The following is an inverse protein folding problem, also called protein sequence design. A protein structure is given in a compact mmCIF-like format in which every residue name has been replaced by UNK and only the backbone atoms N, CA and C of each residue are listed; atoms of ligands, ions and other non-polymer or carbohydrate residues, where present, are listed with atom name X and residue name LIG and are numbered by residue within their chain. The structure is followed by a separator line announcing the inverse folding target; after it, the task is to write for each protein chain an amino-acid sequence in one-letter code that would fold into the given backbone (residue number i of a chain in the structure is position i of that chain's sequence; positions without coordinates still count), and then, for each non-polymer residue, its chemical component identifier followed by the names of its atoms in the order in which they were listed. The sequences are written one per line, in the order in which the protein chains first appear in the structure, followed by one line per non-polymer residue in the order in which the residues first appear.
data_IF_908896505827
#
_entry.id   IF_908896505827
#
_cell.length_a   1.000
_cell.length_b   1.000
_cell.length_c   1.000
_cell.angle_alpha   90.00
_cell.angle_beta   90.00
_cell.angle_gamma   90.00
#
_symmetry.space_group_name_H-M   'P 1'
#
loop_
_entity.id
_entity.type
_entity.pdbx_description
1 polymer ?
#
# COMPACT_ATOMS: atom_id res chain seq x y z
N UNK A 1 -65.76 -25.19 -33.30
CA UNK A 1 -64.83 -26.22 -32.21
C UNK A 1 -63.62 -26.47 -33.15
N UNK A 2 -62.76 -25.74 -32.25
CA UNK A 2 -60.91 -26.03 -32.74
C UNK A 2 -60.35 -26.35 -31.06
N UNK A 3 -60.03 -27.50 -31.05
CA UNK A 3 -59.25 -27.73 -30.00
C UNK A 3 -57.50 -27.44 -30.42
N UNK A 4 -57.16 -26.69 -29.94
CA UNK A 4 -55.42 -26.21 -30.01
C UNK A 4 -55.28 -27.24 -29.04
N UNK A 5 -54.65 -28.23 -29.03
CA UNK A 5 -53.98 -29.27 -28.48
C UNK A 5 -52.34 -28.68 -28.54
N UNK A 6 -52.08 -28.18 -27.65
CA UNK A 6 -50.35 -27.77 -27.26
C UNK A 6 -49.64 -28.99 -27.13
N UNK A 7 -48.93 -29.36 -27.98
CA UNK A 7 -48.10 -30.36 -27.71
C UNK A 7 -47.15 -30.06 -26.99
N UNK A 8 -47.32 -30.48 -25.91
CA UNK A 8 -45.98 -30.31 -24.56
C UNK A 8 -44.80 -31.33 -24.90
N UNK A 9 -43.63 -30.78 -25.68
CA UNK A 9 -42.58 -31.55 -26.24
C UNK A 9 -42.18 -32.71 -24.48
N UNK A 10 -42.29 -33.75 -25.00
CA UNK A 10 -41.56 -34.93 -23.77
C UNK A 10 -40.12 -34.80 -23.90
N UNK A 11 -39.78 -33.86 -22.96
CA UNK A 11 -38.31 -33.57 -22.23
C UNK A 11 -37.98 -34.58 -21.88
N UNK A 12 -36.92 -35.40 -22.46
CA UNK A 12 -36.27 -36.27 -21.95
C UNK A 12 -35.68 -36.47 -20.40
N UNK A 13 -35.59 -37.88 -19.87
CA UNK A 13 -35.24 -38.28 -18.51
C UNK A 13 -34.26 -37.78 -18.32
N UNK A 14 -33.07 -37.02 -19.32
CA UNK A 14 -32.05 -36.90 -18.97
C UNK A 14 -31.99 -35.13 -18.66
N UNK A 15 -33.28 -34.03 -19.40
CA UNK A 15 -33.65 -33.06 -18.66
C UNK A 15 -34.65 -32.57 -17.53
N UNK A 16 -35.05 -34.16 -16.90
CA UNK A 16 -35.60 -33.83 -15.66
C UNK A 16 -34.53 -33.42 -14.38
N UNK A 17 -34.42 -32.22 -14.11
CA UNK A 17 -34.10 -32.02 -13.00
C UNK A 17 -34.15 -32.23 -12.08
N UNK A 18 -32.73 -33.23 -11.81
CA UNK A 18 -32.64 -34.13 -9.96
C UNK A 18 -32.47 -33.25 -8.89
N UNK A 19 -32.91 -33.85 -8.01
CA UNK A 19 -32.64 -32.79 -6.71
C UNK A 19 -31.56 -32.20 -6.10
N UNK A 20 -30.91 -32.68 -6.81
CA UNK A 20 -28.96 -32.16 -6.84
C UNK A 20 -29.55 -30.84 -7.51
N UNK A 21 -29.64 -30.68 -8.94
CA UNK A 21 -29.38 -29.87 -9.98
C UNK A 21 -30.53 -28.80 -9.36
N UNK A 22 -31.42 -28.94 -8.59
CA UNK A 22 -32.34 -27.83 -8.28
C UNK A 22 -31.86 -27.29 -6.98
N UNK A 23 -31.33 -28.36 -5.71
CA UNK A 23 -30.45 -27.63 -4.99
C UNK A 23 -29.10 -26.95 -5.13
N UNK A 24 -28.44 -27.10 -6.25
CA UNK A 24 -27.26 -26.41 -6.39
C UNK A 24 -27.80 -25.21 -7.86
N UNK A 25 -28.79 -25.43 -8.47
CA UNK A 25 -29.43 -23.99 -9.18
C UNK A 25 -29.99 -23.03 -8.78
N UNK A 26 -30.71 -23.50 -6.68
CA UNK A 26 -31.70 -22.74 -6.49
C UNK A 26 -31.08 -21.61 -6.10
N UNK A 27 -32.04 -20.08 -6.15
CA UNK A 27 -31.52 -18.94 -5.70
C UNK A 27 -31.21 -19.32 -4.20
N UNK A 28 -30.60 -18.55 -3.25
CA UNK A 28 -29.91 -18.79 -2.34
C UNK A 28 -31.29 -17.51 -1.57
N UNK A 29 -31.60 -18.68 -0.02
CA UNK A 29 -32.80 -17.98 0.43
C UNK A 29 -31.85 -16.56 0.71
N UNK A 30 -32.99 -15.43 1.19
CA UNK A 30 -32.54 -14.17 1.52
C UNK A 30 -31.92 -13.97 3.14
N UNK A 31 -32.19 -15.14 3.73
CA UNK A 31 -31.59 -15.44 4.97
C UNK A 31 -30.02 -15.81 4.48
N UNK A 32 -30.04 -16.61 3.50
CA UNK A 32 -28.25 -17.14 3.51
C UNK A 32 -27.28 -16.02 2.60
N UNK A 33 -28.29 -15.06 1.72
CA UNK A 33 -27.43 -13.81 1.30
C UNK A 33 -27.18 -12.70 2.34
N UNK A 34 -28.47 -12.38 3.24
CA UNK A 34 -27.63 -11.57 4.15
C UNK A 34 -26.72 -11.94 4.99
N UNK A 35 -26.35 -13.36 5.15
CA UNK A 35 -25.22 -13.89 5.90
C UNK A 35 -23.97 -13.56 5.07
N UNK A 36 -23.88 -14.23 3.64
CA UNK A 36 -22.74 -13.84 2.93
C UNK A 36 -22.48 -12.08 2.60
N UNK A 37 -23.57 -11.29 2.75
CA UNK A 37 -23.42 -9.79 2.66
C UNK A 37 -22.72 -9.46 4.06
N UNK A 38 -23.31 -9.39 5.26
CA UNK A 38 -22.61 -9.66 6.45
C UNK A 38 -21.42 -9.82 6.44
N UNK A 39 -20.91 -11.18 6.38
CA UNK A 39 -19.59 -11.64 5.70
C UNK A 39 -18.56 -10.83 5.39
N UNK A 40 -19.12 -9.94 4.29
CA UNK A 40 -17.94 -9.36 3.43
C UNK A 40 -18.13 -7.68 4.11
N UNK A 41 -19.12 -7.30 4.53
CA UNK A 41 -18.99 -6.29 5.07
C UNK A 41 -18.14 -6.09 6.39
N UNK A 42 -17.44 -7.10 7.15
CA UNK A 42 -16.93 -7.57 8.17
C UNK A 42 -15.67 -7.49 7.52
N UNK A 43 -15.53 -8.32 6.90
CA UNK A 43 -14.04 -8.34 6.13
C UNK A 43 -13.23 -7.31 5.31
N UNK A 44 -14.38 -6.75 4.86
CA UNK A 44 -14.01 -5.24 4.70
C UNK A 44 -13.61 -3.94 5.99
N UNK A 45 -14.32 -4.43 6.71
CA UNK A 45 -14.31 -3.48 8.07
C UNK A 45 -12.82 -3.89 8.80
N UNK A 46 -12.74 -5.41 8.89
CA UNK A 46 -11.07 -5.59 9.12
C UNK A 46 -9.99 -5.49 8.25
N UNK A 47 -10.51 -5.33 7.39
CA UNK A 47 -9.25 -4.53 6.26
C UNK A 47 -8.94 -2.92 6.37
N UNK A 48 -10.45 -2.35 6.35
CA UNK A 48 -9.76 -0.91 6.73
C UNK A 48 -9.47 -0.39 8.01
N UNK A 49 -9.86 -1.14 9.23
CA UNK A 49 -8.59 -1.18 10.57
C UNK A 49 -7.43 -1.07 10.44
N UNK A 50 -7.08 -2.46 9.75
CA UNK A 50 -6.06 -2.61 10.03
C UNK A 50 -4.90 -1.64 8.56
N UNK A 51 -5.61 -1.33 7.36
CA UNK A 51 -5.22 0.46 6.54
C UNK A 51 -5.14 1.10 7.64
N UNK A 52 -5.96 1.95 8.15
CA UNK A 52 -6.14 2.84 9.28
C UNK A 52 -4.84 2.39 10.46
N UNK A 53 -4.76 1.29 10.86
CA UNK A 53 -3.61 1.27 11.99
C UNK A 53 -2.25 1.31 11.68
N UNK A 54 -1.67 1.01 9.86
CA UNK A 54 -0.64 1.40 8.96
C UNK A 54 -1.02 3.01 8.83
N UNK A 55 -1.73 3.03 8.74
CA UNK A 55 -1.82 4.35 8.39
C UNK A 55 -1.11 5.75 9.82
N UNK A 56 -1.84 5.12 10.91
CA UNK A 56 -1.52 5.84 12.05
C UNK A 56 -0.31 5.61 12.64
N UNK A 57 0.54 4.12 12.01
CA UNK A 57 1.97 4.23 13.07
C UNK A 57 2.73 5.26 11.71
N UNK A 58 2.03 5.10 10.26
CA UNK A 58 3.13 6.12 9.69
C UNK A 58 3.39 7.69 9.92
N UNK A 59 2.05 7.56 10.43
CA UNK A 59 1.99 9.46 10.66
C UNK A 59 2.81 9.66 11.72
N UNK A 60 2.42 8.69 12.99
CA UNK A 60 3.25 8.74 13.87
C UNK A 60 4.86 9.03 14.09
N UNK A 61 5.56 8.17 13.11
CA UNK A 61 6.63 8.02 12.26
C UNK A 61 7.06 9.34 11.78
N UNK A 62 6.11 9.63 11.19
CA UNK A 62 6.48 10.75 10.20
C UNK A 62 6.78 12.61 11.29
N UNK A 63 5.90 12.41 12.14
CA UNK A 63 5.69 13.16 13.04
C UNK A 63 7.16 13.77 14.10
N UNK A 64 7.62 12.19 14.35
CA UNK A 64 8.91 12.02 15.06
C UNK A 64 10.06 12.76 14.01
N UNK A 65 10.08 12.59 12.73
CA UNK A 65 11.11 12.64 12.05
C UNK A 65 10.70 14.60 11.76
N UNK A 66 9.89 14.52 11.65
CA UNK A 66 9.69 16.27 11.68
C UNK A 66 10.10 17.34 13.02
N UNK A 67 9.42 16.41 14.35
CA UNK A 67 10.37 16.90 15.39
C UNK A 67 11.79 16.78 15.78
N UNK A 68 13.00 15.76 14.67
CA UNK A 68 13.11 15.95 14.61
C UNK A 68 14.34 17.19 13.91
N UNK A 69 13.80 17.08 12.53
CA UNK A 69 14.26 18.15 11.22
C UNK A 69 13.93 19.60 12.18
N UNK A 70 13.24 19.61 13.02
CA UNK A 70 12.65 21.04 14.07
C UNK A 70 13.81 21.04 15.24
N UNK A 71 14.49 19.81 15.45
CA UNK A 71 15.43 20.35 16.70
C UNK A 71 17.02 20.77 15.98
N UNK A 72 17.06 19.77 14.76
CA UNK A 72 18.06 20.32 13.84
C UNK A 72 18.17 21.48 13.07
N UNK A 73 17.21 22.28 12.86
CA UNK A 73 17.25 23.43 12.37
C UNK A 73 17.01 24.99 13.05
N UNK A 74 16.51 24.24 14.85
CA UNK A 74 16.67 25.31 15.62
C UNK A 74 18.22 25.45 15.99
N UNK A 75 18.73 24.32 16.38
CA UNK A 75 20.41 24.15 16.41
C UNK A 75 21.52 25.01 15.22
N UNK A 76 20.63 24.53 14.08
CA UNK A 76 21.42 25.77 13.11
C UNK A 76 21.39 27.20 12.90
N UNK A 77 20.08 27.09 13.43
CA UNK A 77 19.64 28.85 13.56
C UNK A 77 20.61 29.71 15.00
N UNK A 78 20.40 28.87 16.20
CA UNK A 78 21.45 29.15 17.05
C UNK A 78 23.07 29.25 16.36
N UNK A 79 23.48 28.36 15.68
CA UNK A 79 24.73 28.79 15.08
C UNK A 79 25.15 29.05 14.58
N UNK A 80 23.86 29.75 13.58
CA UNK A 80 24.48 30.78 12.49
C UNK A 80 23.98 31.93 12.71
N UNK A 81 22.95 32.44 13.85
CA UNK A 81 22.59 33.59 13.88
C UNK A 81 22.52 34.65 15.56
N UNK A 82 22.97 33.25 16.46
CA UNK A 82 24.20 33.78 17.78
C UNK A 82 25.05 33.24 17.67
N UNK A 83 25.99 32.61 17.02
CA UNK A 83 27.29 32.86 16.77
C UNK A 83 27.85 34.14 17.60
N UNK A 84 28.83 34.08 18.32
CA UNK A 84 29.85 35.88 19.19
C UNK A 84 30.44 35.78 17.59
N UNK A 85 30.80 37.33 17.47
CA UNK A 85 31.52 37.47 16.43
C UNK A 85 33.35 36.95 16.66
N UNK A 86 33.29 35.62 15.49
CA UNK A 86 34.91 35.19 15.61
C UNK A 86 35.69 36.53 15.92
N UNK A 87 36.59 36.27 16.75
CA UNK A 87 37.89 37.29 16.66
C UNK A 87 38.25 36.93 15.32
N UNK A 88 39.28 37.50 15.02
CA UNK A 88 39.87 37.32 13.09
C UNK A 88 40.16 36.56 13.16
N UNK A 89 40.50 35.57 12.33
CA UNK A 89 41.18 34.20 12.17
C UNK A 89 42.62 34.69 11.59
N UNK A 90 43.62 34.79 12.64
CA UNK A 90 44.95 34.93 11.95
C UNK A 90 45.47 33.77 10.99
N UNK A 91 45.63 34.24 9.81
CA UNK A 91 45.75 33.42 8.67
C UNK A 91 46.07 32.17 8.88
N UNK A 92 46.13 31.11 8.70
CA UNK A 92 46.96 29.88 8.65
C UNK A 92 47.36 29.91 6.91
N UNK A 93 48.81 29.64 7.00
CA UNK A 93 49.47 29.68 5.95
C UNK A 93 48.99 28.60 5.28
N UNK A 94 49.37 28.64 3.54
CA UNK A 94 48.71 27.40 2.75
C UNK A 94 49.51 25.80 2.86
N UNK A 95 48.69 25.22 3.44
CA UNK A 95 49.15 24.06 3.16
C UNK A 95 49.35 23.23 1.99
N UNK A 96 50.76 23.25 1.63
CA UNK A 96 51.48 22.49 0.40
C UNK A 96 50.31 20.91 -0.05
N UNK A 97 49.77 21.19 -1.15
CA UNK A 97 48.81 20.17 -1.71
C UNK A 97 49.78 18.89 -1.81
N UNK A 98 50.12 17.80 -1.13
CA UNK A 98 50.93 17.00 -1.61
C UNK A 98 49.82 15.89 -2.69
N UNK A 99 49.71 16.44 -3.83
CA UNK A 99 49.08 15.51 -4.83
C UNK A 99 49.63 13.61 -3.97
N UNK A 100 48.79 12.82 -3.27
CA UNK A 100 48.54 11.48 -3.54
C UNK A 100 47.33 11.12 -4.22
N UNK A 101 48.46 10.29 -5.64
CA UNK A 101 47.71 9.49 -6.38
C UNK A 101 47.45 8.50 -5.62
N UNK A 102 46.30 7.75 -5.69
CA UNK A 102 45.96 6.20 -5.29
C UNK A 102 44.51 6.08 -5.37
N UNK A 103 44.34 4.92 -6.99
CA UNK A 103 43.02 4.41 -6.88
C UNK A 103 41.85 4.74 -6.80
N UNK A 104 40.99 4.38 -7.95
CA UNK A 104 39.38 4.26 -7.54
C UNK A 104 38.67 3.21 -7.29
N UNK A 105 37.45 3.34 -6.98
CA UNK A 105 36.97 2.20 -7.25
C UNK A 105 35.51 2.92 -7.84
N UNK A 106 35.12 1.78 -9.19
CA UNK A 106 34.30 1.36 -9.85
C UNK A 106 32.89 2.11 -9.80
N UNK A 107 32.22 2.41 -10.63
CA UNK A 107 30.72 3.13 -10.71
C UNK A 107 29.90 2.15 -10.10
N UNK A 108 29.19 2.82 -9.26
CA UNK A 108 27.93 1.73 -7.95
C UNK A 108 26.61 1.38 -9.81
N UNK A 109 26.48 -0.22 -9.62
CA UNK A 109 25.86 -0.53 -10.25
C UNK A 109 24.20 -0.13 -10.20
N UNK A 110 23.69 0.82 -11.68
CA UNK A 110 22.59 0.79 -12.13
C UNK A 110 21.15 0.42 -11.04
N UNK A 111 20.82 1.57 -10.81
CA UNK A 111 19.05 1.56 -10.33
C UNK A 111 18.02 0.24 -10.91
N UNK A 112 18.01 -1.03 -10.64
CA UNK A 112 16.95 -1.56 -11.30
C UNK A 112 15.67 -1.43 -10.24
N UNK A 113 14.81 -0.30 -11.37
CA UNK A 113 13.33 -0.52 -11.24
C UNK A 113 12.67 -0.95 -12.15
N UNK A 114 11.63 -1.66 -12.53
CA UNK A 114 10.98 -2.87 -12.57
C UNK A 114 11.14 -4.25 -12.44
N UNK A 115 10.08 -4.97 -12.12
CA UNK A 115 8.63 -4.86 -12.55
C UNK A 115 7.75 -5.32 -11.25
N UNK A 116 6.58 -5.14 -11.62
CA UNK A 116 5.11 -5.48 -10.87
C UNK A 116 4.23 -5.34 -12.30
N UNK A 117 4.04 -6.75 -12.66
CA UNK A 117 3.06 -7.45 -13.32
C UNK A 117 2.02 -7.11 -12.28
N UNK A 118 0.20 -6.90 -13.67
CA UNK A 118 -0.62 -6.80 -13.15
C UNK A 118 -1.10 -8.33 -13.33
#
# INVERSE_FOLDING_TARGET
MGSDKKTARTRGLRDVATVQTRLTHAAPSNRTQAVSRFARLENERSRLLRELEAWSARQAEAERMLAKVDEELSAMRVMLLDAPPSPPSAGSPPRRRRVRQEAAPEPVAAHAHALIEY
#
